data_IF_970516859110
#
_entry.id   IF_970516859110
#
_cell.length_a   1.000
_cell.length_b   1.000
_cell.length_c   1.000
_cell.angle_alpha   90.00
_cell.angle_beta   90.00
_cell.angle_gamma   90.00
#
_symmetry.space_group_name_H-M   'P 1'
#
loop_
_entity.id
_entity.type
_entity.pdbx_description
1 polymer ?
#
# COMPACT_ATOMS: atom_id res chain seq x y z
N UNK A 1 19.85 19.21 65.59
CA UNK A 1 18.42 18.68 64.60
C UNK A 1 18.57 17.66 63.21
N UNK A 2 18.63 16.30 63.48
CA UNK A 2 19.08 15.12 62.92
C UNK A 2 18.42 15.33 61.01
N UNK A 3 19.71 15.11 60.70
CA UNK A 3 19.79 14.72 59.36
C UNK A 3 19.91 13.40 59.46
N UNK A 4 18.76 12.32 58.87
CA UNK A 4 19.06 10.71 58.20
C UNK A 4 17.34 10.73 57.91
N UNK A 5 17.27 10.35 56.05
CA UNK A 5 16.41 9.40 55.90
C UNK A 5 15.33 10.31 54.90
N UNK A 6 16.02 10.69 53.69
CA UNK A 6 14.80 10.65 52.75
C UNK A 6 15.86 9.72 51.49
N UNK A 7 15.17 8.79 50.78
CA UNK A 7 15.97 7.67 50.13
C UNK A 7 15.57 8.56 48.99
N UNK A 8 17.11 9.48 48.52
CA UNK A 8 17.03 9.01 46.73
C UNK A 8 17.00 7.83 45.88
N UNK A 9 15.29 8.21 45.46
CA UNK A 9 15.73 6.91 44.22
C UNK A 9 15.71 7.63 42.88
N UNK A 10 16.86 7.04 42.26
CA UNK A 10 16.94 7.99 41.19
C UNK A 10 16.03 7.59 40.12
N UNK A 11 15.87 8.32 39.06
CA UNK A 11 14.96 8.36 37.99
C UNK A 11 15.77 7.06 37.03
N UNK A 12 14.46 6.76 36.40
CA UNK A 12 15.37 5.35 35.74
C UNK A 12 15.80 6.40 34.15
N UNK A 13 16.99 6.26 34.42
CA UNK A 13 17.59 6.31 32.55
C UNK A 13 17.58 5.72 31.96
N UNK A 14 16.69 6.05 30.85
CA UNK A 14 16.38 5.31 29.58
C UNK A 14 16.71 4.57 28.89
N UNK A 15 17.83 3.52 29.39
CA UNK A 15 18.70 2.29 28.82
C UNK A 15 17.64 1.06 29.73
N UNK A 16 16.35 1.09 29.53
CA UNK A 16 15.64 -0.41 29.22
C UNK A 16 16.49 -0.78 27.99
N UNK A 17 16.76 -1.65 28.54
CA UNK A 17 17.58 -2.82 27.20
C UNK A 17 16.30 -3.49 26.82
N UNK A 18 15.76 -3.13 25.45
CA UNK A 18 15.14 -4.26 25.02
C UNK A 18 16.49 -5.12 24.50
N UNK A 19 15.90 -6.11 24.80
CA UNK A 19 16.73 -7.56 24.97
C UNK A 19 16.10 -7.60 23.32
N UNK A 20 17.03 -8.08 22.58
CA UNK A 20 16.78 -8.06 20.86
C UNK A 20 16.46 -9.65 20.95
N UNK A 21 16.05 -10.79 21.93
CA UNK A 21 15.61 -12.13 21.71
C UNK A 21 13.49 -11.90 21.39
N UNK A 22 13.55 -10.99 20.81
CA UNK A 22 12.27 -11.49 19.91
C UNK A 22 12.19 -12.56 19.07
N UNK A 23 12.13 -14.06 19.44
CA UNK A 23 12.23 -14.84 18.56
C UNK A 23 11.32 -14.70 17.41
N UNK A 24 11.61 -14.11 16.10
CA UNK A 24 10.57 -14.25 14.95
C UNK A 24 10.09 -15.75 15.20
N UNK A 25 8.61 -16.00 15.43
CA UNK A 25 8.21 -17.14 15.66
C UNK A 25 8.65 -17.60 13.83
N UNK A 26 10.06 -18.89 14.00
CA UNK A 26 10.77 -19.75 13.13
C UNK A 26 8.97 -20.34 11.95
N UNK A 27 8.16 -20.18 12.15
CA UNK A 27 7.39 -20.06 10.87
C UNK A 27 6.88 -18.82 11.20
N UNK A 28 6.66 -17.65 9.77
CA UNK A 28 5.73 -17.57 9.15
C UNK A 28 4.47 -18.34 9.12
N UNK A 29 4.03 -18.82 10.35
CA UNK A 29 2.76 -18.97 10.75
C UNK A 29 1.67 -18.72 9.16
N UNK A 30 1.27 -19.94 8.46
CA UNK A 30 0.70 -19.17 7.21
C UNK A 30 -0.73 -18.42 8.05
N UNK A 31 -0.67 -17.62 8.37
CA UNK A 31 -1.97 -16.76 9.00
C UNK A 31 -3.36 -17.00 8.06
N UNK A 32 -3.95 -18.10 7.80
CA UNK A 32 -4.22 -18.81 6.41
C UNK A 32 -6.01 -17.84 6.89
N UNK A 33 -6.34 -17.82 8.56
CA UNK A 33 -7.77 -18.23 8.47
C UNK A 33 -7.69 -16.44 9.92
N UNK A 34 -8.46 -15.68 9.15
CA UNK A 34 -8.92 -14.34 10.11
C UNK A 34 -8.87 -14.48 11.28
N UNK A 35 -9.38 -15.98 11.78
CA UNK A 35 -9.61 -16.13 13.25
C UNK A 35 -8.33 -15.92 13.64
N UNK A 36 -7.12 -16.87 13.44
CA UNK A 36 -5.76 -16.58 13.72
C UNK A 36 -5.15 -15.25 13.56
N UNK A 37 -5.63 -14.67 12.34
CA UNK A 37 -5.03 -13.29 12.43
C UNK A 37 -5.56 -12.41 13.12
N UNK A 38 -6.70 -12.28 13.61
CA UNK A 38 -7.15 -11.28 14.45
C UNK A 38 -6.57 -11.63 16.05
N UNK A 39 -6.97 -12.77 16.55
CA UNK A 39 -6.00 -13.44 17.55
C UNK A 39 -4.21 -12.94 18.17
N UNK A 40 -3.47 -12.96 16.26
CA UNK A 40 -2.70 -12.57 16.53
C UNK A 40 -2.47 -11.09 16.66
N UNK A 41 -3.01 -10.55 15.73
CA UNK A 41 -3.62 -8.86 15.89
C UNK A 41 -3.88 -8.75 17.50
N UNK A 42 -5.00 -9.06 18.01
CA UNK A 42 -5.27 -8.45 19.26
C UNK A 42 -3.71 -8.79 20.31
N UNK A 43 -3.24 -10.12 19.89
CA UNK A 43 -1.56 -10.57 20.88
C UNK A 43 -0.46 -9.31 20.81
N UNK A 44 -0.69 -8.88 19.31
CA UNK A 44 0.49 -8.27 18.83
C UNK A 44 0.34 -6.46 19.79
N UNK A 45 -0.83 -6.30 19.26
CA UNK A 45 -1.69 -4.89 19.67
C UNK A 45 -1.35 -4.75 21.23
N UNK A 46 -1.79 -6.14 22.10
CA UNK A 46 -2.01 -5.70 23.70
C UNK A 46 -0.41 -6.17 24.39
N UNK A 47 0.44 -6.72 23.36
CA UNK A 47 1.71 -6.64 23.76
C UNK A 47 2.06 -6.04 23.33
N UNK A 48 2.53 -5.69 22.15
CA UNK A 48 3.68 -4.65 21.59
C UNK A 48 2.86 -3.15 21.86
N UNK A 49 2.15 -2.94 20.98
CA UNK A 49 1.68 -1.93 20.32
C UNK A 49 1.17 -0.88 21.89
N UNK A 50 0.40 -1.89 22.73
CA UNK A 50 -0.28 -0.92 24.19
C UNK A 50 0.61 -0.56 24.68
N UNK A 51 1.97 -1.36 25.20
CA UNK A 51 2.70 -0.92 26.08
C UNK A 51 3.49 0.11 25.33
N UNK A 52 3.93 0.29 24.10
CA UNK A 52 4.10 1.85 23.30
C UNK A 52 3.24 2.91 23.41
N UNK A 53 2.06 3.01 23.03
CA UNK A 53 1.42 3.64 23.30
C UNK A 53 0.98 3.90 24.57
N UNK A 54 0.89 3.52 25.83
CA UNK A 54 1.08 3.78 27.19
C UNK A 54 2.71 5.22 27.14
N UNK A 55 3.53 4.78 26.37
CA UNK A 55 4.69 6.02 26.15
C UNK A 55 4.06 6.93 25.65
N UNK A 56 3.82 6.80 24.41
CA UNK A 56 2.95 7.79 23.22
C UNK A 56 2.32 8.49 23.56
N UNK A 57 0.99 8.04 24.26
CA UNK A 57 -0.13 8.56 23.90
C UNK A 57 -0.65 10.13 24.05
N UNK A 58 0.23 10.81 25.06
CA UNK A 58 -0.39 12.24 25.40
C UNK A 58 0.55 12.85 24.13
N UNK A 59 1.74 12.75 23.73
CA UNK A 59 2.90 12.97 22.55
C UNK A 59 1.88 13.04 21.34
N UNK A 60 1.67 11.69 20.81
CA UNK A 60 1.05 11.32 20.13
C UNK A 60 -0.63 11.67 19.41
N UNK A 61 -1.20 11.78 20.17
CA UNK A 61 -2.41 12.41 20.61
C UNK A 61 -2.60 13.99 19.85
N UNK A 62 -1.49 14.78 20.61
CA UNK A 62 -1.45 15.74 20.02
C UNK A 62 -0.53 16.23 19.05
N UNK A 63 0.29 15.24 18.63
CA UNK A 63 0.51 15.05 17.62
C UNK A 63 -0.47 15.27 16.32
N UNK A 64 -1.13 13.98 16.30
CA UNK A 64 -2.33 13.50 15.49
C UNK A 64 -3.27 14.78 15.42
N UNK A 65 -3.47 15.45 16.39
CA UNK A 65 -4.33 16.67 16.32
C UNK A 65 -3.85 17.75 15.28
N UNK A 66 -2.05 18.36 15.75
CA UNK A 66 -1.80 18.89 15.25
C UNK A 66 -1.89 18.97 13.44
N UNK A 67 -1.45 17.57 13.33
CA UNK A 67 -1.47 16.89 11.76
C UNK A 67 -2.78 17.17 11.01
N UNK A 68 -3.88 16.91 11.65
CA UNK A 68 -4.81 16.69 11.33
C UNK A 68 -5.74 18.24 11.05
N UNK A 69 -5.06 19.51 11.99
CA UNK A 69 -4.81 20.85 11.61
C UNK A 69 -4.25 21.48 10.54
N UNK A 70 -3.01 20.62 10.46
CA UNK A 70 -2.21 21.75 9.06
C UNK A 70 -3.13 21.53 8.05
N UNK A 71 -3.02 22.94 7.60
CA UNK A 71 -3.64 22.99 6.13
C UNK A 71 -2.87 22.59 4.94
N UNK A 72 -1.52 22.29 5.00
CA UNK A 72 -0.66 21.88 4.08
C UNK A 72 -0.64 20.15 4.10
N UNK A 73 -1.34 19.23 4.84
CA UNK A 73 -1.77 17.79 5.23
C UNK A 73 -3.03 17.97 3.83
N UNK A 74 -3.86 18.75 3.57
CA UNK A 74 -4.80 18.37 2.65
C UNK A 74 -4.91 19.22 1.49
N UNK A 75 -3.68 20.20 0.93
CA UNK A 75 -3.66 21.11 -0.23
C UNK A 75 -3.12 20.01 -1.75
N UNK A 76 -4.14 20.18 -2.30
CA UNK A 76 -3.53 19.26 -3.93
C UNK A 76 -3.00 20.24 -4.35
N UNK A 77 -1.63 20.82 -4.26
CA UNK A 77 -0.91 21.43 -4.60
C UNK A 77 0.33 21.11 -4.96
N UNK A 78 0.38 20.21 -6.51
CA UNK A 78 1.27 20.26 -7.29
C UNK A 78 2.84 19.46 -6.82
N UNK A 79 2.64 18.22 -7.52
CA UNK A 79 3.77 16.96 -7.49
C UNK A 79 4.52 16.67 -6.38
N UNK A 80 3.89 15.86 -5.75
CA UNK A 80 4.56 14.35 -4.74
C UNK A 80 4.57 14.80 -3.26
N UNK A 81 3.34 15.35 -3.35
CA UNK A 81 2.51 15.24 -1.58
C UNK A 81 1.76 14.34 -1.83
N UNK A 82 1.77 13.38 -0.67
CA UNK A 82 0.81 12.49 -0.39
C UNK A 82 -0.70 13.04 0.67
N UNK A 83 -1.69 12.67 -0.46
CA UNK A 83 -3.29 13.14 -0.64
C UNK A 83 -3.55 11.96 0.90
N UNK A 84 -4.01 12.73 2.35
CA UNK A 84 -4.91 12.10 3.08
C UNK A 84 -6.36 12.63 3.27
N UNK A 85 -7.36 11.45 2.99
CA UNK A 85 -8.53 12.02 2.94
C UNK A 85 -8.77 12.19 4.56
N UNK A 86 -10.10 13.19 4.32
CA UNK A 86 -10.18 13.79 5.86
C UNK A 86 -10.94 12.97 6.47
N UNK A 87 -11.46 12.15 6.26
CA UNK A 87 -12.82 10.91 6.86
C UNK A 87 -11.61 10.17 8.41
N UNK A 88 -9.87 10.02 7.32
CA UNK A 88 -8.85 9.52 8.23
C UNK A 88 -8.27 10.36 9.42
N UNK A 89 -8.18 11.70 8.86
CA UNK A 89 -7.43 12.63 9.96
C UNK A 89 -7.96 12.82 10.82
N UNK A 90 -9.54 12.82 11.02
CA UNK A 90 -10.41 13.38 11.89
C UNK A 90 -10.57 12.09 12.72
N UNK A 91 -10.27 10.70 12.70
CA UNK A 91 -10.25 9.55 13.38
C UNK A 91 -9.17 9.41 14.31
N UNK A 92 -9.77 9.45 15.88
CA UNK A 92 -8.17 9.58 16.88
C UNK A 92 -8.24 8.00 16.71
N UNK A 93 -7.01 8.15 17.40
CA UNK A 93 -6.07 7.31 17.55
C UNK A 93 -6.56 6.47 19.26
N UNK A 94 -7.02 5.45 19.42
CA UNK A 94 -7.34 4.65 20.65
C UNK A 94 -6.85 3.24 20.51
N UNK A 95 -6.85 2.83 21.63
CA UNK A 95 -6.12 1.26 22.13
C UNK A 95 -6.41 -0.16 20.81
N UNK A 96 -7.67 0.35 20.37
CA UNK A 96 -8.84 -0.52 19.49
C UNK A 96 -8.37 -0.33 17.90
N UNK A 97 -7.77 0.70 17.86
CA UNK A 97 -7.40 1.34 16.54
C UNK A 97 -6.82 -0.06 15.62
N UNK A 98 -7.16 -0.52 14.30
CA UNK A 98 -6.48 -1.50 13.38
C UNK A 98 -5.03 -1.15 13.19
N UNK A 99 -4.48 -2.13 13.44
CA UNK A 99 -2.72 -2.22 13.40
C UNK A 99 -2.39 -2.05 11.68
N UNK A 100 -3.65 -2.13 11.26
CA UNK A 100 -3.30 -1.66 9.64
C UNK A 100 -3.11 -0.04 9.71
N UNK A 101 -3.92 1.04 9.98
CA UNK A 101 -3.26 2.44 10.52
C UNK A 101 -1.81 3.04 10.91
N UNK A 102 -1.34 1.88 11.41
CA UNK A 102 0.74 2.03 12.03
C UNK A 102 1.27 1.13 10.98
N UNK A 103 0.62 0.53 9.80
CA UNK A 103 2.01 -0.13 8.83
C UNK A 103 1.80 0.79 7.10
N UNK A 104 3.11 1.41 7.06
CA UNK A 104 3.09 2.34 5.49
C UNK A 104 2.34 1.81 4.42
N UNK A 105 1.41 2.44 4.41
CA UNK A 105 0.82 1.51 2.62
C UNK A 105 0.10 2.96 2.18
N UNK A 106 0.33 2.54 0.87
CA UNK A 106 0.26 3.75 -0.46
C UNK A 106 -1.23 4.06 -0.87
N UNK A 107 -2.01 3.23 0.05
CA UNK A 107 -3.88 2.82 0.37
C UNK A 107 -4.78 2.65 1.01
N UNK A 108 -5.87 2.91 1.71
CA UNK A 108 -6.53 2.23 3.09
C UNK A 108 -5.91 2.89 3.76
N UNK A 109 -6.08 2.79 5.38
CA UNK A 109 -5.80 3.20 7.13
C UNK A 109 -4.24 3.59 6.99
N UNK A 110 -3.23 2.69 6.58
CA UNK A 110 -1.58 3.17 6.32
C UNK A 110 -1.63 4.14 5.55
N UNK A 111 -2.18 4.87 4.64
CA UNK A 111 -1.91 6.19 4.30
C UNK A 111 -1.45 6.86 5.47
N UNK A 112 -2.15 7.62 6.72
CA UNK A 112 -1.83 7.82 7.32
C UNK A 112 -0.29 7.85 7.96
N UNK A 113 0.11 6.79 8.47
CA UNK A 113 1.67 6.57 8.98
C UNK A 113 2.68 6.84 7.43
N UNK A 114 1.93 6.73 6.33
CA UNK A 114 2.85 7.11 5.24
C UNK A 114 3.34 8.47 4.70
N UNK A 115 1.99 8.99 5.15
CA UNK A 115 1.55 10.27 5.02
C UNK A 115 2.97 10.92 5.99
N UNK A 116 2.52 10.63 7.26
CA UNK A 116 3.05 11.44 8.63
C UNK A 116 4.67 10.89 8.26
N UNK A 117 5.08 10.15 7.94
CA UNK A 117 6.58 9.79 7.82
C UNK A 117 6.76 10.66 6.54
N UNK A 118 6.36 10.95 5.58
CA UNK A 118 6.68 11.88 4.37
C UNK A 118 6.65 13.34 4.80
N UNK A 119 5.36 13.64 5.53
CA UNK A 119 5.80 15.05 6.38
C UNK A 119 7.18 15.41 7.25
N UNK A 120 7.41 14.47 7.97
CA UNK A 120 8.38 14.45 9.02
C UNK A 120 9.68 14.32 8.25
N UNK A 121 10.17 14.11 6.94
CA UNK A 121 11.18 13.73 6.57
C UNK A 121 11.36 15.31 5.71
N UNK A 122 10.40 15.93 5.21
CA UNK A 122 10.34 16.76 4.21
C UNK A 122 10.83 18.24 5.27
N UNK A 123 10.26 17.73 6.70
CA UNK A 123 10.00 19.11 7.68
C UNK A 123 12.13 19.31 7.94
N UNK A 124 12.43 17.82 7.92
CA UNK A 124 13.81 18.03 8.53
C UNK A 124 14.38 18.21 7.31
N UNK A 125 14.03 18.20 6.11
CA UNK A 125 14.74 18.70 5.25
C UNK A 125 14.85 19.99 4.45
N UNK A 126 13.57 19.88 4.80
CA UNK A 126 13.24 22.12 4.76
C UNK A 126 14.26 22.84 6.14
N UNK A 127 14.14 22.40 6.79
CA UNK A 127 14.99 23.04 8.02
C UNK A 127 16.60 22.82 7.98
N UNK A 128 17.28 21.67 7.49
CA UNK A 128 18.53 21.88 6.84
C UNK A 128 18.75 22.37 5.69
N UNK A 129 17.97 22.61 4.81
CA UNK A 129 17.96 23.34 3.31
C UNK A 129 18.11 24.47 3.60
N UNK A 130 17.16 25.01 4.84
CA UNK A 130 17.19 26.82 5.31
C UNK A 130 18.39 27.15 6.42
N UNK A 131 18.67 26.17 6.83
CA UNK A 131 20.33 25.65 7.08
C UNK A 131 21.81 26.37 6.62
N UNK A 132 21.47 25.76 5.36
CA UNK A 132 22.48 25.64 4.58
C UNK A 132 22.22 26.69 3.86
N UNK A 133 21.33 27.55 3.54
CA UNK A 133 21.31 28.80 2.83
C UNK A 133 21.67 29.56 4.16
N UNK A 134 21.65 29.53 5.09
CA UNK A 134 22.34 30.63 6.46
C UNK A 134 23.70 30.50 6.39
N UNK A 135 24.40 29.17 6.11
CA UNK A 135 25.32 28.46 6.16
C UNK A 135 26.27 28.70 5.52
N UNK A 136 26.19 28.60 4.21
CA UNK A 136 27.02 29.08 2.68
C UNK A 136 27.69 30.11 3.03
N UNK A 137 27.55 31.28 3.37
CA UNK A 137 28.17 32.45 3.55
C UNK A 137 29.29 32.12 4.46
N UNK A 138 29.32 31.09 5.28
CA UNK A 138 30.15 31.05 6.58
C UNK A 138 30.98 29.56 6.25
N UNK A 139 30.66 28.64 4.88
CA UNK A 139 31.61 27.54 4.29
C UNK A 139 30.75 26.48 4.01
N UNK A 140 31.28 25.94 2.85
CA UNK A 140 31.06 24.83 2.06
C UNK A 140 30.64 23.30 2.98
N UNK A 141 29.42 23.39 3.79
CA UNK A 141 28.93 22.73 4.76
C UNK A 141 27.56 22.04 3.33
N UNK A 142 27.80 20.51 2.86
CA UNK A 142 27.61 19.98 2.10
C UNK A 142 27.23 18.39 3.58
N UNK A 143 25.71 18.57 3.74
CA UNK A 143 25.04 17.58 4.39
C UNK A 143 25.00 16.27 3.45
N UNK A 144 25.78 14.86 4.30
CA UNK A 144 25.12 13.68 3.56
C UNK A 144 23.95 13.27 3.10
N UNK A 145 23.63 12.99 2.13
CA UNK A 145 22.59 12.37 1.79
C UNK A 145 22.24 10.78 2.42
N UNK A 146 21.14 10.50 2.73
CA UNK A 146 21.23 9.30 3.43
C UNK A 146 19.11 8.80 2.40
N UNK A 147 19.26 7.44 2.41
CA UNK A 147 18.26 6.87 2.16
C UNK A 147 17.01 6.28 3.67
N UNK A 148 15.96 6.75 3.06
CA UNK A 148 14.76 6.35 3.93
C UNK A 148 15.23 5.22 4.94
N UNK A 149 14.90 4.15 4.88
CA UNK A 149 15.35 2.62 5.18
C UNK A 149 16.70 3.07 5.75
N UNK A 150 17.33 4.20 5.52
CA UNK A 150 19.26 3.57 6.86
C UNK A 150 18.76 4.83 7.78
N UNK A 151 17.70 5.17 8.11
CA UNK A 151 17.11 6.52 8.83
C UNK A 151 17.44 5.96 10.16
N UNK A 152 18.60 6.85 11.52
CA UNK A 152 18.57 6.17 12.75
C UNK A 152 18.64 7.66 13.30
N UNK A 153 18.68 7.72 14.59
CA UNK A 153 18.12 8.94 15.52
C UNK A 153 19.68 9.61 15.41
N UNK A 154 20.55 9.07 15.07
CA UNK A 154 21.80 10.06 14.73
C UNK A 154 21.58 11.05 13.62
N UNK A 155 20.95 10.55 13.17
CA UNK A 155 20.77 11.13 11.25
C UNK A 155 19.76 12.50 11.49
N UNK A 156 18.27 12.06 12.78
CA UNK A 156 17.57 12.96 12.40
C UNK A 156 17.64 13.86 13.76
N UNK A 157 16.85 15.13 13.32
CA UNK A 157 16.71 16.17 14.19
C UNK A 157 15.94 16.11 15.68
N UNK A 158 16.84 15.62 16.77
CA UNK A 158 15.74 15.21 18.31
C UNK A 158 16.67 16.08 19.05
N UNK A 159 15.58 16.99 19.86
CA UNK A 159 16.11 17.75 21.06
C UNK A 159 14.63 17.28 21.61
N UNK A 160 15.13 17.91 23.64
CA UNK A 160 14.52 17.82 23.97
C UNK A 160 14.18 19.32 25.10
N UNK A 161 12.60 19.77 25.06
CA UNK A 161 12.51 21.72 24.86
C UNK A 161 13.49 21.69 26.54
N UNK A 162 13.24 21.19 27.59
CA UNK A 162 14.05 21.11 28.64
C UNK A 162 15.23 21.15 28.96
N UNK A 163 15.47 20.02 28.32
CA UNK A 163 16.87 19.30 28.67
C UNK A 163 17.99 20.36 27.40
N UNK A 164 17.25 20.46 26.22
CA UNK A 164 18.31 20.61 25.30
C UNK A 164 18.13 22.38 25.34
N UNK A 165 17.08 22.66 25.13
CA UNK A 165 16.57 24.29 24.52
C UNK A 165 16.46 25.33 25.47
N UNK A 166 16.31 24.73 27.12
CA UNK A 166 16.30 25.68 27.76
C UNK A 166 17.39 26.55 28.48
N UNK A 167 18.57 25.47 28.46
CA UNK A 167 20.00 25.69 28.92
C UNK A 167 20.81 26.28 27.87
N UNK A 168 20.30 26.28 26.68
CA UNK A 168 20.86 27.44 25.65
C UNK A 168 20.45 28.63 25.89
N UNK A 169 18.62 28.28 25.85
CA UNK A 169 18.64 30.24 25.91
C UNK A 169 18.72 30.60 27.35
N UNK A 170 19.33 30.00 28.62
CA UNK A 170 19.22 30.92 29.36
C UNK A 170 21.29 30.97 29.24
N UNK A 171 21.80 30.46 28.61
CA UNK A 171 23.48 30.87 28.60
C UNK A 171 23.56 31.82 27.48
N UNK A 172 22.80 32.40 26.54
CA UNK A 172 22.61 33.42 25.90
C UNK A 172 21.86 34.55 26.54
N UNK A 173 21.45 34.77 28.00
CA UNK A 173 20.58 35.51 28.20
C UNK A 173 21.57 36.29 29.15
N UNK A 174 21.90 37.74 28.76
CA UNK A 174 22.66 38.15 29.88
C UNK A 174 21.72 39.81 30.40
N UNK A 175 22.17 39.84 31.60
CA UNK A 175 21.51 40.55 32.36
C UNK A 175 22.48 41.89 32.69
N UNK A 176 21.74 42.89 32.38
CA UNK A 176 22.92 44.31 32.22
C UNK A 176 21.54 44.96 33.74
N UNK A 177 21.98 45.60 34.28
CA UNK A 177 21.90 46.49 35.46
C UNK A 177 22.04 47.77 35.52
N UNK A 178 20.66 49.19 34.94
CA UNK A 178 20.80 50.43 35.21
C UNK A 178 20.23 51.34 36.47
N UNK A 179 21.76 51.95 36.91
CA UNK A 179 20.57 52.57 38.43
C UNK A 179 20.10 53.50 38.03
N UNK A 180 18.60 53.51 38.20
CA UNK A 180 17.07 53.95 38.22
C UNK A 180 16.70 53.76 37.29
N UNK A 181 16.56 52.63 36.47
CA UNK A 181 15.49 51.82 35.53
C UNK A 181 15.43 50.06 35.87
N UNK A 182 16.14 50.04 36.26
CA UNK A 182 16.36 48.22 36.95
C UNK A 182 17.08 47.46 36.45
N UNK A 183 16.75 45.75 36.11
CA UNK A 183 17.40 44.79 35.56
C UNK A 183 16.78 44.71 34.33
N UNK A 184 17.51 44.64 33.14
CA UNK A 184 17.08 44.36 31.66
C UNK A 184 18.03 43.02 31.70
N UNK A 185 17.16 42.27 30.36
CA UNK A 185 17.32 41.10 30.12
C UNK A 185 17.37 41.17 28.58
N UNK A 186 18.63 40.41 27.98
CA UNK A 186 18.83 41.15 27.13
C UNK A 186 19.40 39.34 26.24
N UNK A 187 19.25 39.22 25.33
CA UNK A 187 19.21 37.77 24.01
C UNK A 187 20.51 38.16 23.26
N UNK A 188 21.40 37.58 23.35
CA UNK A 188 21.95 37.25 21.92
C UNK A 188 21.61 36.25 21.34
N UNK A 189 20.54 36.83 20.04
CA UNK A 189 20.40 35.84 19.09
C UNK A 189 21.11 35.15 18.37
N UNK A 190 22.56 35.85 18.38
CA UNK A 190 23.27 35.62 17.55
C UNK A 190 23.81 34.10 17.82
N UNK A 191 24.36 34.55 18.92
CA UNK A 191 25.43 33.67 19.97
C UNK A 191 24.24 31.95 19.59
N UNK A 192 22.73 32.61 20.06
CA UNK A 192 21.94 31.24 20.57
C UNK A 192 21.46 30.63 19.36
N UNK A 193 21.26 31.13 17.79
CA UNK A 193 21.72 30.67 16.83
C UNK A 193 22.84 29.93 16.25
N UNK A 194 23.91 30.37 16.13
CA UNK A 194 24.98 29.47 16.35
C UNK A 194 25.22 28.47 17.00
N UNK A 195 24.93 28.24 18.24
CA UNK A 195 24.81 27.14 19.36
C UNK A 195 23.67 25.61 18.58
N UNK A 196 22.74 26.80 18.65
CA UNK A 196 21.56 25.62 18.07
C UNK A 196 21.82 25.19 16.86
N UNK A 197 22.75 25.23 15.47
CA UNK A 197 22.85 24.87 14.74
C UNK A 197 23.98 24.08 14.54
N UNK A 198 25.04 24.29 15.97
CA UNK A 198 26.44 23.66 15.83
C UNK A 198 26.12 22.13 16.37
N UNK A 199 25.32 22.69 17.55
CA UNK A 199 24.47 21.72 18.41
C UNK A 199 23.61 20.13 18.03
N UNK A 200 22.36 21.27 16.58
CA UNK A 200 21.54 20.05 16.82
C UNK A 200 21.43 19.93 15.38
N UNK A 201 22.32 20.36 14.35
CA UNK A 201 22.03 20.42 13.08
C UNK A 201 23.69 20.47 12.14
N UNK A 202 24.36 20.43 12.48
CA UNK A 202 25.80 20.32 11.60
C UNK A 202 26.36 18.78 11.44
N UNK A 203 25.64 17.62 12.45
CA UNK A 203 26.14 16.29 12.11
C UNK A 203 24.96 15.58 11.13
N UNK A 204 23.77 16.55 10.46
CA UNK A 204 22.32 15.89 10.46
C UNK A 204 22.69 15.68 8.75
N UNK A 205 21.86 14.31 8.73
CA UNK A 205 21.74 13.99 7.20
C UNK A 205 20.70 14.38 6.75
N UNK A 206 20.30 14.89 5.18
CA UNK A 206 19.47 14.58 4.46
C UNK A 206 18.84 13.55 3.62
N UNK A 207 17.35 13.66 3.85
CA UNK A 207 16.56 11.81 3.75
C UNK A 207 16.37 12.39 1.91
N UNK A 208 16.80 11.51 1.36
CA UNK A 208 16.51 11.34 0.06
C UNK A 208 14.98 11.22 0.13
N UNK A 209 14.44 12.68 -0.70
CA UNK A 209 12.86 11.89 -0.27
C UNK A 209 12.73 11.75 -2.26
N UNK A 210 12.86 10.80 -2.95
CA UNK A 210 12.15 10.71 -4.49
C UNK A 210 10.71 10.92 -4.93
N UNK A 211 10.40 10.70 -6.28
CA UNK A 211 9.15 10.51 -6.60
C UNK A 211 8.15 9.95 -4.73
N UNK A 212 8.61 8.73 -4.36
CA UNK A 212 8.32 8.00 -3.50
C UNK A 212 9.17 7.93 -2.56
N UNK A 213 8.40 7.41 -1.38
CA UNK A 213 9.59 6.94 -0.19
C UNK A 213 10.04 5.38 -0.39
N UNK A 214 11.32 5.22 -0.18
CA UNK A 214 11.84 3.88 -0.56
C UNK A 214 11.74 3.08 0.92
N UNK A 215 10.45 3.27 1.28
CA UNK A 215 10.07 2.27 2.79
C UNK A 215 9.71 1.06 2.63
N UNK A 216 9.36 0.13 3.57
CA UNK A 216 8.60 -1.07 3.53
C UNK A 216 7.38 -0.75 3.71
N UNK A 217 6.24 -1.01 2.54
CA UNK A 217 5.14 -1.04 2.62
C UNK A 217 4.49 -1.73 2.91
N UNK A 218 3.22 -1.83 3.26
CA UNK A 218 2.33 -2.68 3.45
C UNK A 218 1.89 -2.47 2.03
N UNK A 219 1.31 -4.12 1.21
CA UNK A 219 0.99 -4.16 0.14
C UNK A 219 0.02 -4.91 -0.21
N UNK A 220 -1.51 -4.41 -0.46
CA UNK A 220 -3.07 -5.26 -0.63
C UNK A 220 -2.57 -5.80 -1.59
N UNK A 221 -3.63 -7.24 -1.55
CA UNK A 221 -3.70 -7.92 -2.72
C UNK A 221 -3.62 -7.74 -3.72
N UNK A 222 -4.86 -6.75 -3.63
CA UNK A 222 -5.70 -5.68 -5.06
C UNK A 222 -5.15 -5.20 -6.13
N UNK A 223 -3.61 -4.43 -4.90
CA UNK A 223 -2.76 -4.41 -5.87
C UNK A 223 -1.60 -4.72 -6.45
N UNK A 224 -1.11 -6.28 -6.08
CA UNK A 224 -0.40 -6.86 -7.12
C UNK A 224 -0.96 -8.15 -7.80
N UNK A 225 -2.14 -8.21 -8.58
CA UNK A 225 -3.12 -8.87 -9.22
C UNK A 225 -2.30 -8.44 -10.82
N UNK A 226 -2.47 -9.64 -11.66
CA UNK A 226 -1.75 -9.37 -13.00
C UNK A 226 -2.00 -8.25 -13.82
N UNK A 227 -3.20 -7.58 -13.11
CA UNK A 227 -4.29 -6.61 -14.33
C UNK A 227 -3.71 -5.28 -13.70
N UNK A 228 -3.25 -5.03 -12.60
CA UNK A 228 -2.57 -3.91 -11.39
C UNK A 228 -1.00 -3.88 -12.17
N UNK A 229 -0.48 -5.03 -12.43
CA UNK A 229 0.84 -4.92 -12.27
C UNK A 229 1.05 -4.60 -14.10
N UNK A 230 0.32 -5.05 -15.13
CA UNK A 230 0.22 -4.54 -16.20
C UNK A 230 0.07 -3.00 -16.75
N UNK A 231 -1.13 -2.60 -15.62
CA UNK A 231 -1.54 -1.54 -15.88
C UNK A 231 -0.62 -0.62 -15.02
N UNK A 232 0.11 -0.92 -14.13
CA UNK A 232 1.16 -0.12 -13.80
C UNK A 232 2.33 -0.14 -14.62
N UNK A 233 2.92 -1.37 -15.30
CA UNK A 233 4.00 -0.93 -16.24
C UNK A 233 3.78 -0.21 -17.89
N UNK A 234 2.52 -0.19 -17.89
CA UNK A 234 2.23 0.78 -19.08
C UNK A 234 2.08 2.14 -18.33
N UNK A 235 1.52 2.73 -17.07
CA UNK A 235 1.48 3.88 -17.15
C UNK A 235 3.22 4.81 -16.75
N UNK A 236 4.28 3.43 -15.99
CA UNK A 236 5.27 4.06 -15.94
C UNK A 236 6.37 3.98 -17.24
N UNK A 237 5.36 3.55 -18.07
CA UNK A 237 6.63 3.45 -19.82
C UNK A 237 5.95 4.08 -20.65
N UNK A 238 5.72 5.45 -20.81
CA UNK A 238 4.33 5.80 -21.96
C UNK A 238 5.36 5.44 -23.28
N UNK A 239 6.81 4.82 -23.20
CA UNK A 239 7.14 4.57 -24.72
C UNK A 239 6.44 3.15 -25.15
N UNK A 240 6.50 2.64 -23.75
CA UNK A 240 5.68 1.52 -23.72
C UNK A 240 4.67 1.18 -24.40
N UNK A 241 3.38 2.22 -24.47
CA UNK A 241 2.36 2.41 -24.97
C UNK A 241 2.37 2.14 -26.37
N UNK A 242 3.31 2.61 -26.84
CA UNK A 242 4.02 3.24 -28.10
C UNK A 242 4.47 2.07 -29.21
N UNK A 243 5.38 0.81 -28.04
CA UNK A 243 6.21 0.46 -28.45
C UNK A 243 5.59 -0.95 -28.74
N UNK A 244 5.20 -1.83 -29.58
CA UNK A 244 4.92 -2.77 -29.74
C UNK A 244 5.32 -4.74 -29.04
N UNK A 245 6.69 -4.37 -28.37
CA UNK A 245 7.26 -5.36 -27.87
C UNK A 245 6.17 -5.85 -26.33
N UNK A 246 5.86 -5.00 -25.66
CA UNK A 246 5.20 -4.85 -24.17
C UNK A 246 3.60 -5.25 -24.64
N UNK A 247 3.12 -5.13 -25.57
CA UNK A 247 2.18 -5.35 -25.82
C UNK A 247 1.70 -6.70 -26.41
N UNK A 248 2.97 -7.32 -27.24
CA UNK A 248 3.32 -8.15 -27.45
C UNK A 248 3.80 -9.17 -26.25
N UNK A 249 4.19 -8.76 -25.55
CA UNK A 249 5.00 -9.68 -23.98
C UNK A 249 3.04 -9.68 -23.33
N UNK A 250 2.59 -8.83 -23.02
CA UNK A 250 0.88 -9.44 -22.92
C UNK A 250 0.26 -10.41 -23.45
N UNK A 251 0.14 -10.16 -25.13
CA UNK A 251 -0.63 -10.75 -25.67
C UNK A 251 -0.12 -12.12 -25.68
N UNK A 252 1.56 -12.44 -25.73
CA UNK A 252 2.17 -13.70 -26.07
C UNK A 252 1.80 -14.23 -24.84
N UNK A 253 2.07 -13.72 -23.32
CA UNK A 253 1.68 -14.43 -22.37
C UNK A 253 -0.30 -14.63 -22.36
N UNK A 254 -0.78 -13.95 -22.59
CA UNK A 254 -2.17 -14.90 -22.79
C UNK A 254 -2.45 -15.82 -23.99
N UNK A 255 -1.67 -15.26 -25.25
CA UNK A 255 -1.54 -16.85 -26.31
C UNK A 255 -0.55 -18.22 -25.34
N UNK A 256 -0.09 -17.52 -24.59
CA UNK A 256 0.62 -18.87 -24.17
C UNK A 256 -0.02 -19.93 -23.03
N UNK A 257 -0.70 -18.76 -22.32
CA UNK A 257 -1.55 -19.44 -21.43
C UNK A 257 -2.98 -19.80 -21.91
N UNK A 258 -3.22 -19.59 -22.84
CA UNK A 258 -4.88 -19.71 -23.50
C UNK A 258 -3.95 -21.53 -24.07
N UNK A 259 -3.34 -21.27 -24.78
CA UNK A 259 -2.44 -22.63 -25.81
C UNK A 259 -2.39 -23.52 -24.33
N UNK A 260 -1.82 -23.07 -23.44
CA UNK A 260 -1.29 -24.67 -22.00
C UNK A 260 -2.90 -24.52 -21.59
N UNK A 261 -3.66 -23.73 -21.61
CA UNK A 261 -5.21 -24.13 -21.26
C UNK A 261 -5.97 -25.00 -22.13
N UNK A 262 -5.57 -24.90 -23.28
CA UNK A 262 -6.40 -25.35 -23.97
C UNK A 262 -5.66 -26.95 -24.18
N UNK A 263 -4.32 -27.13 -24.05
CA UNK A 263 -3.53 -28.52 -24.14
C UNK A 263 -3.74 -29.30 -23.03
N UNK A 264 -3.88 -28.38 -21.76
CA UNK A 264 -3.88 -29.34 -20.51
C UNK A 264 -5.68 -29.76 -20.88
N UNK A 265 -6.78 -29.24 -21.20
CA UNK A 265 -8.45 -29.85 -21.47
C UNK A 265 -8.47 -31.08 -22.13
N UNK A 266 -7.37 -30.99 -23.32
CA UNK A 266 -6.94 -32.19 -24.52
C UNK A 266 -6.25 -33.18 -23.55
N UNK A 267 -5.37 -32.61 -23.24
CA UNK A 267 -4.76 -34.44 -22.52
C UNK A 267 -5.15 -34.85 -21.29
N UNK A 268 -5.36 -34.02 -20.07
CA UNK A 268 -5.90 -34.30 -18.68
C UNK A 268 -7.25 -34.05 -18.23
N UNK A 269 -7.86 -33.52 -18.89
CA UNK A 269 -9.41 -33.21 -18.41
C UNK A 269 -9.22 -32.39 -17.59
N UNK A 270 -8.69 -31.35 -17.08
CA UNK A 270 -8.87 -31.08 -15.57
C UNK A 270 -9.07 -29.65 -15.82
N UNK A 271 -10.18 -29.06 -14.95
CA UNK A 271 -10.13 -27.90 -15.32
C UNK A 271 -9.78 -26.97 -14.18
N UNK A 272 -9.78 -27.64 -13.51
CA UNK A 272 -8.62 -27.00 -11.87
C UNK A 272 -7.48 -26.37 -12.25
N UNK A 273 -6.70 -27.77 -12.94
CA UNK A 273 -5.48 -27.41 -13.54
C UNK A 273 -5.14 -26.16 -14.50
N UNK A 274 -6.21 -25.91 -15.16
CA UNK A 274 -6.30 -24.60 -16.27
C UNK A 274 -6.23 -23.40 -15.41
N UNK A 275 -6.80 -23.35 -13.98
CA UNK A 275 -7.22 -22.15 -13.59
C UNK A 275 -6.50 -22.32 -12.39
N UNK A 276 -5.96 -22.68 -11.90
CA UNK A 276 -5.09 -22.79 -10.56
C UNK A 276 -4.78 -21.71 -9.72
N UNK A 277 -4.95 -20.90 -10.20
CA UNK A 277 -5.68 -19.68 -9.37
C UNK A 277 -6.77 -18.95 -8.92
N UNK A 278 -8.23 -20.04 -9.47
CA UNK A 278 -9.12 -19.18 -8.60
C UNK A 278 -9.60 -20.48 -7.23
N UNK A 279 -10.40 -19.73 -6.78
CA UNK A 279 -10.71 -20.47 -5.87
C UNK A 279 -11.34 -22.01 -5.86
N UNK A 280 -11.64 -22.67 -5.27
CA UNK A 280 -12.44 -24.20 -5.31
C UNK A 280 -14.19 -23.95 -5.75
N UNK A 281 -14.69 -22.58 -5.46
CA UNK A 281 -15.99 -22.35 -5.13
C UNK A 281 -16.11 -21.65 -6.42
N UNK A 282 -15.35 -21.77 -7.21
CA UNK A 282 -15.10 -21.02 -8.72
C UNK A 282 -15.37 -22.35 -9.78
N UNK A 283 -15.47 -23.49 -9.11
CA UNK A 283 -15.29 -24.62 -10.59
C UNK A 283 -16.72 -25.04 -10.30
N UNK A 284 -18.07 -23.98 -9.87
CA UNK A 284 -19.58 -25.31 -9.80
C UNK A 284 -20.22 -25.30 -11.26
N UNK A 285 -20.65 -26.67 -11.53
CA UNK A 285 -21.23 -26.99 -12.31
C UNK A 285 -22.20 -26.24 -13.47
N UNK A 286 -22.57 -25.72 -14.12
CA UNK A 286 -23.94 -25.03 -14.81
C UNK A 286 -25.15 -25.71 -14.82
N UNK A 287 -26.18 -25.78 -14.00
CA UNK A 287 -27.52 -26.21 -14.05
C UNK A 287 -27.90 -26.30 -15.64
N UNK A 288 -28.71 -27.53 -16.06
CA UNK A 288 -28.72 -28.66 -17.05
C UNK A 288 -29.40 -27.21 -18.25
N UNK A 289 -30.24 -26.69 -17.00
CA UNK A 289 -31.16 -25.26 -18.09
C UNK A 289 -30.31 -24.35 -18.48
N UNK A 290 -29.39 -23.28 -17.95
CA UNK A 290 -28.64 -22.69 -18.28
C UNK A 290 -27.48 -23.55 -19.44
N UNK A 291 -26.70 -24.55 -19.17
CA UNK A 291 -26.00 -25.19 -19.61
C UNK A 291 -26.70 -25.57 -21.44
N UNK A 292 -27.75 -25.76 -21.33
CA UNK A 292 -28.47 -26.15 -22.72
C UNK A 292 -28.30 -24.82 -23.31
N UNK A 293 -29.13 -23.44 -22.83
CA UNK A 293 -29.20 -22.59 -23.27
C UNK A 293 -27.68 -21.96 -23.70
N UNK A 294 -26.96 -22.14 -22.92
CA UNK A 294 -25.42 -21.97 -23.53
C UNK A 294 -24.91 -22.52 -24.66
N UNK A 295 -24.86 -24.17 -24.61
CA UNK A 295 -24.72 -24.34 -26.03
C UNK A 295 -25.27 -24.41 -27.03
N UNK A 296 -26.87 -24.29 -26.80
CA UNK A 296 -27.38 -23.57 -28.28
C UNK A 296 -26.91 -22.18 -28.66
N UNK A 297 -26.71 -21.11 -27.72
CA UNK A 297 -25.83 -20.26 -28.14
C UNK A 297 -24.15 -20.42 -28.16
N UNK A 298 -23.75 -21.14 -28.38
CA UNK A 298 -22.85 -21.69 -29.08
C UNK A 298 -22.76 -22.20 -30.24
N UNK A 299 -23.58 -22.86 -30.24
CA UNK A 299 -24.14 -23.29 -31.81
C UNK A 299 -24.61 -22.51 -32.86
N UNK A 300 -25.14 -21.47 -32.32
CA UNK A 300 -25.85 -19.93 -33.53
C UNK A 300 -24.50 -19.36 -33.81
N UNK A 301 -23.24 -19.28 -33.22
CA UNK A 301 -22.13 -18.66 -33.39
C UNK A 301 -21.56 -19.31 -34.65
N UNK A 302 -20.38 -17.83 -35.32
CA UNK A 302 -19.38 -18.64 -35.73
C UNK A 302 -18.22 -19.48 -35.05
N UNK A 303 -17.75 -20.29 -36.09
CA UNK A 303 -16.05 -20.27 -35.83
C UNK A 303 -15.15 -19.43 -35.01
N UNK A 304 -15.50 -18.80 -35.96
CA UNK A 304 -14.54 -17.56 -35.44
C UNK A 304 -14.79 -16.36 -34.21
N UNK A 305 -16.25 -16.15 -34.48
CA UNK A 305 -17.06 -15.23 -33.26
C UNK A 305 -16.98 -16.33 -31.93
N UNK A 306 -16.97 -17.43 -32.09
CA UNK A 306 -16.99 -18.60 -30.69
C UNK A 306 -15.22 -18.31 -30.63
N UNK A 307 -13.96 -18.36 -31.31
CA UNK A 307 -12.74 -18.66 -30.88
C UNK A 307 -12.44 -17.27 -30.13
N UNK A 308 -12.79 -15.62 -30.44
CA UNK A 308 -12.76 -14.83 -29.97
C UNK A 308 -13.09 -14.67 -28.46
N UNK A 309 -14.75 -14.99 -28.50
CA UNK A 309 -15.27 -15.19 -27.47
C UNK A 309 -14.92 -15.84 -26.42
N UNK A 310 -14.15 -16.99 -26.61
CA UNK A 310 -13.25 -18.05 -25.61
C UNK A 310 -11.70 -17.53 -25.60
N UNK A 311 -11.22 -16.80 -25.89
CA UNK A 311 -10.23 -15.84 -25.66
C UNK A 311 -10.09 -14.86 -24.18
N UNK A 312 -11.35 -14.17 -24.75
CA UNK A 312 -11.75 -12.79 -23.89
C UNK A 312 -12.45 -13.69 -22.51
N UNK A 313 -12.83 -14.46 -22.50
CA UNK A 313 -13.44 -15.48 -21.96
C UNK A 313 -11.85 -15.91 -20.95
N UNK A 314 -11.48 -16.15 -21.41
CA UNK A 314 -10.07 -16.82 -20.75
C UNK A 314 -9.34 -15.81 -19.79
N UNK A 315 -9.30 -14.79 -20.66
CA UNK A 315 -8.70 -13.67 -20.49
C UNK A 315 -9.47 -12.64 -19.07
N UNK A 316 -11.06 -12.30 -19.27
CA UNK A 316 -11.32 -12.00 -18.22
C UNK A 316 -11.59 -13.26 -16.69
N UNK A 317 -11.29 -14.70 -17.29
CA UNK A 317 -11.11 -15.25 -15.34
C UNK A 317 -9.88 -15.07 -15.13
N UNK A 318 -9.00 -14.82 -15.74
CA UNK A 318 -7.10 -14.95 -15.52
C UNK A 318 -7.41 -13.36 -14.68
N UNK A 319 -7.82 -12.06 -15.38
CA UNK A 319 -7.41 -11.15 -14.52
C UNK A 319 -8.49 -10.41 -13.48
N UNK A 320 -9.66 -10.70 -13.63
CA UNK A 320 -10.86 -10.25 -12.85
C UNK A 320 -11.70 -11.80 -11.98
N UNK A 321 -11.22 -12.75 -12.89
CA UNK A 321 -11.88 -13.56 -11.76
C UNK A 321 -10.39 -14.36 -10.58
N UNK A 322 -9.91 -14.77 -11.53
CA UNK A 322 -9.43 -14.96 -10.14
C UNK A 322 -8.47 -14.18 -9.13
N UNK A 323 -8.44 -13.12 -8.83
CA UNK A 323 -8.56 -12.35 -7.56
C UNK A 323 -8.45 -13.05 -6.32
N UNK A 324 -7.86 -13.57 -5.93
CA UNK A 324 -7.87 -14.69 -4.23
C UNK A 324 -8.71 -13.72 -3.07
N UNK A 325 -9.93 -13.68 -3.27
CA UNK A 325 -9.99 -12.88 -2.30
C UNK A 325 -10.13 -13.61 -0.71
N UNK A 326 -9.99 -13.65 0.18
CA UNK A 326 -9.85 -14.27 1.53
C UNK A 326 -11.44 -13.85 2.11
N UNK A 327 -12.09 -14.87 2.35
CA UNK A 327 -13.71 -15.32 2.51
C UNK A 327 -13.59 -14.90 3.84
N UNK A 328 -12.46 -14.39 4.54
CA UNK A 328 -12.97 -14.05 5.87
C UNK A 328 -12.57 -11.93 6.15
N UNK A 329 -12.65 -11.48 4.77
CA UNK A 329 -12.51 -9.97 4.91
C UNK A 329 -13.47 -9.32 5.39
N UNK A 330 -13.41 -8.44 5.94
CA UNK A 330 -15.14 -7.95 6.31
C UNK A 330 -15.18 -6.92 4.96
N UNK A 331 -14.52 -7.21 4.65
CA UNK A 331 -15.14 -6.40 2.55
C UNK A 331 -15.34 -6.98 1.68
N UNK A 332 -15.05 -8.51 2.18
CA UNK A 332 -15.15 -9.81 0.98
C UNK A 332 -16.78 -9.80 0.99
N UNK A 333 -17.00 -9.31 -0.69
CA UNK A 333 -17.96 -9.42 -0.82
C UNK A 333 -18.19 -10.57 -2.23
N UNK A 334 -18.94 -11.48 -1.88
CA UNK A 334 -18.95 -13.31 -2.72
C UNK A 334 -19.13 -12.85 -3.92
N UNK A 335 -18.45 -12.94 -4.70
CA UNK A 335 -18.02 -12.86 -6.12
C UNK A 335 -18.57 -13.72 -6.99
N UNK A 336 -18.37 -14.96 -6.41
CA UNK A 336 -19.31 -15.84 -6.61
C UNK A 336 -20.33 -16.30 -7.39
N UNK A 337 -21.30 -15.30 -6.81
CA UNK A 337 -22.74 -14.89 -6.98
C UNK A 337 -22.57 -13.66 -7.90
N UNK A 338 -22.06 -13.17 -8.59
CA UNK A 338 -21.73 -12.28 -9.68
C UNK A 338 -21.89 -12.85 -10.94
N UNK A 339 -22.67 -11.86 -11.33
CA UNK A 339 -23.29 -11.99 -13.37
C UNK A 339 -22.03 -12.43 -14.50
N UNK A 340 -21.92 -13.20 -14.59
CA UNK A 340 -20.95 -13.94 -15.32
C UNK A 340 -21.00 -12.79 -17.22
N UNK A 341 -21.93 -12.54 -17.35
CA UNK A 341 -22.02 -11.47 -18.94
C UNK A 341 -22.23 -10.31 -18.51
N UNK A 342 -22.67 -9.78 -16.97
CA UNK A 342 -22.26 -8.12 -17.12
C UNK A 342 -20.82 -7.75 -16.69
N UNK A 343 -20.14 -8.84 -16.01
CA UNK A 343 -18.62 -8.51 -15.60
C UNK A 343 -17.88 -8.48 -16.90
N UNK A 344 -18.30 -9.38 -18.06
CA UNK A 344 -17.38 -9.35 -19.15
C UNK A 344 -17.81 -8.20 -20.34
N UNK A 345 -18.89 -7.68 -20.35
CA UNK A 345 -19.24 -6.34 -21.11
C UNK A 345 -18.25 -5.68 -20.13
N UNK A 346 -18.82 -5.29 -18.92
CA UNK A 346 -17.93 -4.37 -18.48
C UNK A 346 -16.29 -4.38 -18.70
N UNK A 347 -15.82 -5.57 -18.67
CA UNK A 347 -14.32 -5.89 -18.65
C UNK A 347 -14.41 -5.40 -20.25
N UNK A 348 -15.05 -5.59 -21.31
CA UNK A 348 -14.83 -5.62 -22.72
C UNK A 348 -14.82 -4.34 -22.82
N UNK A 349 -16.13 -3.31 -22.35
CA UNK A 349 -16.25 -1.54 -22.15
C UNK A 349 -14.96 -1.18 -21.75
N UNK A 350 -14.73 -1.53 -20.94
CA UNK A 350 -13.24 -0.88 -20.07
C UNK A 350 -11.82 -0.92 -20.87
N UNK A 351 -11.80 -2.27 -21.79
CA UNK A 351 -10.68 -2.52 -21.99
C UNK A 351 -10.18 -1.31 -23.32
N UNK A 352 -9.01 -1.51 -23.84
CA UNK A 352 -8.60 -0.99 -24.67
C UNK A 352 -9.30 -1.04 -26.12
N UNK A 353 -9.14 -0.47 -27.10
CA UNK A 353 -10.17 -0.71 -28.40
C UNK A 353 -9.46 -2.10 -29.52
N UNK A 354 -8.23 -2.22 -28.68
CA UNK A 354 -7.82 -3.90 -29.63
C UNK A 354 -7.90 -4.64 -28.99
N UNK A 355 -8.99 -4.49 -28.23
CA UNK A 355 -9.90 -6.26 -27.95
C UNK A 355 -11.05 -6.26 -29.47
N UNK A 356 -10.51 -7.34 -30.08
CA UNK A 356 -11.72 -7.75 -31.36
C UNK A 356 -12.75 -7.89 -31.26
N UNK A 357 -13.89 -7.56 -30.04
CA UNK A 357 -14.93 -8.17 -30.06
C UNK A 357 -15.77 -6.45 -29.52
N UNK A 358 -17.03 -6.28 -30.44
CA UNK A 358 -17.57 -5.34 -29.88
C UNK A 358 -19.04 -6.15 -29.09
N UNK A 359 -19.28 -5.27 -27.97
CA UNK A 359 -20.41 -5.72 -26.99
C UNK A 359 -21.45 -6.29 -27.45
N UNK A 360 -21.74 -5.99 -28.65
CA UNK A 360 -22.74 -6.52 -29.42
C UNK A 360 -22.71 -8.12 -29.78
N UNK A 361 -21.64 -8.32 -29.64
CA UNK A 361 -21.28 -10.07 -30.22
C UNK A 361 -22.11 -10.91 -28.60
N UNK A 362 -22.05 -10.14 -27.78
CA UNK A 362 -22.13 -10.70 -25.96
C UNK A 362 -24.15 -10.27 -25.99
N UNK A 363 -24.40 -9.95 -27.00
CA UNK A 363 -26.01 -9.38 -26.86
C UNK A 363 -27.00 -10.74 -26.36
N UNK A 364 -26.59 -11.86 -26.87
CA UNK A 364 -27.78 -13.39 -27.01
C UNK A 364 -26.66 -14.21 -25.70
N UNK A 365 -25.91 -13.73 -25.01
CA UNK A 365 -24.56 -14.86 -24.44
C UNK A 365 -26.16 -14.50 -22.82
N UNK A 366 -26.43 -15.96 -22.31
CA UNK A 366 -26.83 -16.14 -21.11
C UNK A 366 -26.34 -15.67 -20.02
N UNK A 367 -27.85 -14.78 -19.58
CA UNK A 367 -27.69 -14.46 -18.44
C UNK A 367 -27.79 -14.94 -17.09
N UNK A 368 -27.44 -16.57 -17.06
CA UNK A 368 -28.18 -16.99 -15.79
C UNK A 368 -26.26 -17.71 -15.60
N UNK A 369 -25.87 -17.27 -15.92
CA UNK A 369 -23.97 -18.26 -15.68
C UNK A 369 -23.61 -17.21 -14.80
N UNK A 370 -22.85 -17.08 -13.91
CA UNK A 370 -22.38 -16.87 -12.75
C UNK A 370 -20.79 -17.09 -12.81
N UNK A 371 -19.50 -16.32 -11.95
CA UNK A 371 -18.85 -16.30 -11.57
C UNK A 371 -18.36 -17.84 -11.56
N UNK A 372 -19.12 -18.18 -10.64
CA UNK A 372 -18.71 -20.09 -10.09
C UNK A 372 -18.84 -20.65 -11.07
N UNK A 373 -19.33 -20.19 -11.83
CA UNK A 373 -19.96 -21.26 -13.03
C UNK A 373 -18.93 -20.69 -14.13
N UNK A 374 -17.94 -19.63 -14.51
CA UNK A 374 -17.27 -19.46 -15.40
C UNK A 374 -15.92 -20.21 -16.26
N UNK A 375 -15.36 -20.94 -15.58
CA UNK A 375 -14.51 -22.02 -15.68
C UNK A 375 -15.26 -23.12 -16.40
N UNK A 376 -15.96 -23.56 -15.75
CA UNK A 376 -16.79 -25.27 -16.80
C UNK A 376 -17.59 -24.60 -17.90
N UNK A 377 -17.94 -23.08 -18.04
CA UNK A 377 -18.67 -22.46 -19.09
C UNK A 377 -17.29 -22.23 -20.67
N UNK A 378 -16.50 -21.98 -19.80
CA UNK A 378 -14.90 -21.95 -20.46
C UNK A 378 -14.64 -23.27 -21.58
N UNK A 379 -14.73 -24.52 -20.37
CA UNK A 379 -14.37 -25.39 -21.13
C UNK A 379 -15.99 -25.74 -22.39
N UNK A 380 -16.64 -25.87 -21.61
CA UNK A 380 -17.66 -26.48 -22.51
C UNK A 380 -17.84 -25.52 -24.12
N UNK A 381 -17.43 -24.33 -23.95
CA UNK A 381 -17.17 -22.78 -25.39
C UNK A 381 -16.10 -23.84 -25.77
N UNK A 382 -15.22 -24.35 -25.29
CA UNK A 382 -13.76 -24.74 -25.97
C UNK A 382 -13.83 -26.47 -26.34
N UNK A 383 -14.58 -26.89 -25.75
CA UNK A 383 -14.89 -28.40 -26.48
C UNK A 383 -16.37 -28.08 -27.59
N UNK A 384 -16.69 -27.23 -27.53
CA UNK A 384 -18.15 -26.81 -28.82
C UNK A 384 -17.02 -26.13 -29.89
N UNK A 385 -16.50 -25.64 -30.21
CA UNK A 385 -15.54 -24.97 -30.98
C UNK A 385 -14.42 -26.35 -31.62
N UNK A 386 -13.55 -27.37 -30.65
CA UNK A 386 -13.02 -27.93 -31.12
C UNK A 386 -14.17 -29.11 -32.07
N UNK A 387 -15.03 -29.42 -31.92
CA UNK A 387 -16.47 -30.25 -32.10
C UNK A 387 -16.36 -29.76 -33.39
N UNK A 388 -16.29 -28.34 -33.56
CA UNK A 388 -17.22 -27.46 -34.81
C UNK A 388 -15.78 -27.31 -36.06
N UNK A 389 -14.62 -27.36 -35.44
CA UNK A 389 -13.49 -27.18 -36.40
C UNK A 389 -13.21 -29.14 -36.71
N UNK A 390 -13.52 -29.83 -36.23
CA UNK A 390 -13.37 -31.20 -36.35
C UNK A 390 -14.55 -31.42 -37.51
N UNK A 391 -15.77 -31.21 -37.25
CA UNK A 391 -16.83 -31.10 -38.31
C UNK A 391 -16.31 -30.68 -40.07
N UNK A 392 -15.52 -29.15 -39.82
CA UNK A 392 -15.06 -28.66 -41.13
C UNK A 392 -13.77 -29.08 -41.91
N UNK A 393 -13.18 -30.37 -41.03
CA UNK A 393 -12.02 -31.20 -41.68
C UNK A 393 -12.64 -32.45 -42.38
N UNK A 394 -14.22 -32.57 -42.57
CA UNK A 394 -14.46 -33.78 -42.80
C UNK A 394 -15.63 -33.27 -44.07
#
# INVERSE_FOLDING_TARGET
MDLKGANMHPLPTAHTSFSPEYRVPQSVAELKSKADRRTWEHEFSSSILNELFRNFDTYLIEWNRRLATDERLGCPTEFGRVFVPKEFCNQNIHDDTPLAVFLPATSGPGLCSYAMLDFLFRKQNDFLDSYVSVSQSRKNISHSTIKPMTVTSAHLICYDHEHDLMPLVLANCHYSFEMGVGSKIEYDFVGLERQLMDRLLYSKSRIEINAFLEIDLMVYRTEVTNRAVFLRLAERIPQARQSCELQHARALWLLLSLQRSKLLIDHRQSTEEVFETLEDNMFRDLEDNAKTKFKEYMKTLSVDKLAVILEVMHEFLLFNVAIRQNPDDEDNVDTSIFSFIDGLREYVAESEPALVIDVATLEDFPNKILYKHGAKAWVLAYKTLTKKLGSKRR
#
